data_IF_935413025142
#
_entry.id   IF_935413025142
#
_cell.length_a   1.000
_cell.length_b   1.000
_cell.length_c   1.000
_cell.angle_alpha   90.00
_cell.angle_beta   90.00
_cell.angle_gamma   90.00
#
_symmetry.space_group_name_H-M   'P 1'
#
loop_
_entity.id
_entity.type
_entity.pdbx_description
1 polymer ?
#
# COMPACT_ATOMS: atom_id res chain seq x y z
N UNK A 1 19.37 -13.33 17.62
CA UNK A 1 19.83 -11.79 17.48
C UNK A 1 18.55 -11.67 16.86
N UNK A 2 17.41 -11.36 18.11
CA UNK A 2 16.51 -11.67 17.75
C UNK A 2 15.07 -10.23 17.73
N UNK A 3 15.40 -10.22 16.17
CA UNK A 3 14.62 -8.68 15.96
C UNK A 3 12.83 -8.84 15.98
N UNK A 4 12.88 -8.22 16.70
CA UNK A 4 10.66 -7.76 16.55
C UNK A 4 10.87 -7.26 15.37
N UNK A 5 10.24 -8.43 14.51
CA UNK A 5 9.42 -8.02 13.50
C UNK A 5 8.41 -7.21 14.25
N UNK A 6 8.20 -5.88 13.56
CA UNK A 6 6.72 -5.20 13.88
C UNK A 6 6.03 -5.24 12.68
N UNK A 7 6.42 -5.73 11.54
CA UNK A 7 5.89 -6.38 10.11
C UNK A 7 4.91 -7.84 10.67
N UNK A 8 3.41 -7.08 10.47
CA UNK A 8 2.67 -8.29 10.48
C UNK A 8 2.69 -9.09 8.67
N UNK A 9 1.90 -10.06 8.40
CA UNK A 9 1.78 -10.35 6.68
C UNK A 9 1.47 -11.55 6.41
N UNK A 10 1.43 -11.78 5.16
CA UNK A 10 1.95 -12.89 3.97
C UNK A 10 2.26 -12.31 2.69
N UNK A 11 3.18 -13.41 2.52
CA UNK A 11 4.00 -13.23 1.15
C UNK A 11 3.32 -14.31 0.06
N UNK A 12 2.91 -14.12 -0.74
CA UNK A 12 2.52 -15.44 -1.60
C UNK A 12 3.32 -15.25 -2.82
N UNK A 13 4.90 -15.96 -2.43
CA UNK A 13 6.26 -16.00 -3.06
C UNK A 13 6.74 -14.83 -4.79
N UNK A 14 7.45 -14.55 -4.36
CA UNK A 14 8.88 -15.07 -3.84
C UNK A 14 9.03 -13.86 -2.59
N UNK A 15 9.32 -14.22 -1.56
CA UNK A 15 9.83 -13.28 -0.09
C UNK A 15 10.53 -12.00 -1.09
N UNK A 16 9.91 -10.84 0.17
CA UNK A 16 10.43 -9.15 -0.51
C UNK A 16 11.49 -9.32 -0.42
N UNK A 17 12.23 -9.78 0.04
CA UNK A 17 13.94 -9.64 0.61
C UNK A 17 14.73 -10.44 -0.58
N UNK A 18 13.60 -11.16 -1.23
CA UNK A 18 14.08 -11.74 -2.79
C UNK A 18 13.93 -11.07 -3.91
N UNK A 19 13.37 -9.93 -3.47
CA UNK A 19 13.21 -8.99 -4.79
C UNK A 19 14.49 -8.13 -4.85
N UNK A 20 15.83 -8.08 -5.26
CA UNK A 20 16.75 -6.79 -5.39
C UNK A 20 15.92 -5.81 -5.47
N UNK A 21 15.74 -4.80 -5.30
CA UNK A 21 15.63 -3.48 -5.41
C UNK A 21 14.01 -3.55 -5.85
N UNK A 22 13.00 -4.73 -5.15
CA UNK A 22 11.73 -4.45 -5.59
C UNK A 22 11.62 -4.57 -7.21
N UNK A 23 12.58 -4.96 -7.86
CA UNK A 23 12.30 -5.48 -9.35
C UNK A 23 11.11 -5.99 -9.82
N UNK A 24 9.80 -5.14 -10.30
CA UNK A 24 8.91 -6.34 -10.54
C UNK A 24 9.13 -7.38 -11.76
N UNK A 25 10.05 -7.66 -12.01
CA UNK A 25 10.50 -8.62 -12.72
C UNK A 25 9.97 -10.26 -12.71
N UNK A 26 9.32 -10.53 -10.86
CA UNK A 26 9.05 -11.73 -10.54
C UNK A 26 7.39 -11.48 -9.63
N UNK A 27 6.97 -12.47 -10.25
CA UNK A 27 6.05 -12.82 -10.47
C UNK A 27 5.63 -12.98 -8.77
N UNK A 28 4.41 -12.37 -7.98
CA UNK A 28 4.82 -12.84 -6.39
C UNK A 28 3.40 -11.11 -5.65
N UNK A 29 3.27 -11.17 -4.89
CA UNK A 29 2.09 -10.73 -3.46
C UNK A 29 2.61 -10.61 -2.23
N UNK A 30 2.72 -9.34 -1.91
CA UNK A 30 2.98 -9.10 -0.46
C UNK A 30 2.10 -7.66 0.08
N UNK A 31 1.25 -8.49 1.09
CA UNK A 31 0.16 -8.14 2.01
C UNK A 31 0.84 -7.63 3.40
N UNK A 32 1.10 -6.63 4.04
CA UNK A 32 1.74 -6.41 5.04
C UNK A 32 1.06 -5.23 5.91
N UNK A 33 0.90 -5.02 7.31
CA UNK A 33 0.80 -4.17 7.76
C UNK A 33 1.54 -3.36 8.85
N UNK A 34 1.56 -2.44 9.81
CA UNK A 34 2.85 -2.30 10.86
C UNK A 34 1.58 -1.79 12.01
N UNK A 35 1.66 -2.82 13.10
CA UNK A 35 0.76 -2.30 14.15
C UNK A 35 1.54 -1.35 14.80
N UNK A 36 1.17 -0.04 15.02
CA UNK A 36 1.78 1.40 15.67
C UNK A 36 1.98 1.20 17.11
N UNK A 37 0.23 0.28 17.60
CA UNK A 37 0.38 -0.36 18.96
C UNK A 37 1.81 -0.79 19.75
N UNK A 38 2.46 -1.79 19.12
CA UNK A 38 3.55 -2.26 19.44
C UNK A 38 4.87 -1.35 18.90
N UNK A 39 4.79 -0.61 17.83
CA UNK A 39 5.51 0.12 17.30
C UNK A 39 6.16 1.43 18.47
N UNK A 40 5.02 2.00 18.96
CA UNK A 40 5.12 3.04 19.77
C UNK A 40 5.43 4.33 18.89
N UNK A 41 5.12 4.16 17.77
CA UNK A 41 5.13 5.44 16.52
C UNK A 41 3.84 6.29 16.39
N UNK A 42 3.25 7.27 16.77
CA UNK A 42 2.15 7.98 16.23
C UNK A 42 1.96 7.78 14.84
N UNK A 43 0.16 7.30 14.72
CA UNK A 43 -0.18 6.92 13.20
C UNK A 43 -0.01 7.81 12.22
N UNK A 44 -0.13 8.94 12.29
CA UNK A 44 -0.02 10.26 12.20
C UNK A 44 1.62 10.11 11.23
N UNK A 45 2.71 9.79 11.44
CA UNK A 45 4.00 9.57 11.02
C UNK A 45 3.46 8.66 10.11
N UNK A 46 2.88 7.32 10.11
CA UNK A 46 2.93 6.86 8.89
C UNK A 46 1.87 7.43 7.79
N UNK A 47 1.38 8.45 7.46
CA UNK A 47 1.09 9.19 6.28
C UNK A 47 2.06 9.44 5.36
N UNK A 48 3.55 10.23 6.34
CA UNK A 48 4.70 10.08 5.56
C UNK A 48 5.09 8.92 5.16
N UNK A 49 4.95 7.33 6.03
CA UNK A 49 5.40 6.16 5.26
C UNK A 49 4.65 6.19 3.97
N UNK A 50 3.49 6.04 4.22
CA UNK A 50 2.41 5.88 2.79
C UNK A 50 2.55 6.92 1.86
N UNK A 51 2.88 8.48 1.87
CA UNK A 51 2.64 9.25 0.66
C UNK A 51 4.17 9.48 0.58
N UNK A 52 5.10 9.05 1.01
CA UNK A 52 6.14 9.04 0.71
C UNK A 52 7.16 8.13 -0.31
N UNK A 53 7.91 8.62 -1.00
CA UNK A 53 8.75 8.33 -2.07
C UNK A 53 9.21 7.02 -2.46
N UNK A 54 9.04 6.01 -1.73
CA UNK A 54 9.07 4.55 -1.98
C UNK A 54 8.18 3.67 -3.09
N UNK A 55 6.98 4.41 -2.94
CA UNK A 55 5.64 3.62 -4.28
C UNK A 55 6.39 4.64 -5.41
N UNK A 56 6.98 5.88 -4.92
CA UNK A 56 7.29 6.51 -6.22
C UNK A 56 8.78 5.98 -7.00
N UNK A 57 9.30 5.32 -6.36
CA UNK A 57 10.47 4.43 -6.96
C UNK A 57 10.35 3.45 -7.45
N UNK A 58 9.65 2.79 -7.20
CA UNK A 58 8.33 1.59 -8.34
C UNK A 58 8.34 2.40 -9.48
N UNK A 59 7.81 3.56 -9.51
CA UNK A 59 7.44 4.52 -11.27
C UNK A 59 8.50 5.26 -11.93
N UNK A 60 9.47 5.64 -10.84
CA UNK A 60 10.40 6.47 -11.82
C UNK A 60 11.38 5.65 -12.40
N UNK A 61 11.32 4.26 -12.32
CA UNK A 61 12.85 3.34 -13.21
C UNK A 61 11.94 3.30 -15.02
N UNK A 62 13.80 3.54 -15.85
CA UNK A 62 13.98 3.05 -17.05
C UNK A 62 13.58 2.25 -17.24
N UNK A 63 12.27 2.12 -18.62
CA UNK A 63 11.44 0.75 -18.86
C UNK A 63 10.44 0.47 -18.16
N UNK A 64 9.81 1.46 -17.41
CA UNK A 64 8.78 1.41 -16.48
C UNK A 64 7.62 2.24 -16.75
N UNK A 65 6.76 1.99 -16.72
CA UNK A 65 5.32 2.86 -16.86
C UNK A 65 4.58 3.08 -16.11
N UNK A 66 3.88 4.15 -15.02
CA UNK A 66 3.28 3.76 -13.70
C UNK A 66 1.84 4.66 -14.05
N UNK A 67 1.12 4.22 -13.16
CA UNK A 67 -0.09 5.13 -12.78
C UNK A 67 -0.16 5.85 -11.40
N UNK A 68 -0.52 6.53 -10.81
CA UNK A 68 -1.31 6.67 -9.46
C UNK A 68 -2.41 7.03 -9.43
N UNK A 69 -3.27 6.66 -8.35
CA UNK A 69 -4.21 7.70 -7.92
C UNK A 69 -4.58 7.49 -6.50
N UNK A 70 -4.41 8.77 -6.41
CA UNK A 70 -4.73 9.16 -4.64
C UNK A 70 -6.16 9.28 -4.61
N UNK A 71 -6.34 8.68 -3.08
CA UNK A 71 -7.96 8.21 -3.02
C UNK A 71 -8.41 9.31 -1.83
N UNK A 72 -7.45 9.73 -1.21
CA UNK A 72 -7.10 10.51 0.07
C UNK A 72 -5.96 10.95 0.14
N UNK A 73 -5.51 12.09 0.53
CA UNK A 73 -4.82 12.69 1.23
C UNK A 73 -4.79 13.64 2.19
N UNK A 74 -5.36 13.71 3.11
CA UNK A 74 -5.73 14.59 4.30
C UNK A 74 -4.15 15.33 5.00
N UNK A 75 -3.68 15.76 4.43
CA UNK A 75 -2.34 16.06 5.02
C UNK A 75 -2.27 16.36 6.54
N UNK A 76 -1.67 15.61 7.62
CA UNK A 76 -1.70 15.59 9.24
C UNK A 76 -1.08 17.83 9.70
N UNK A 77 -1.87 18.01 10.54
CA UNK A 77 -1.45 19.64 10.79
C UNK A 77 0.18 19.75 11.16
N UNK A 78 0.55 18.32 12.16
CA UNK A 78 1.49 18.27 12.43
C UNK A 78 3.05 18.86 11.58
N UNK A 79 2.76 18.55 10.46
CA UNK A 79 3.45 18.89 9.26
C UNK A 79 3.42 20.23 9.11
N UNK A 80 2.74 21.20 9.88
CA UNK A 80 2.27 22.48 9.87
C UNK A 80 2.93 23.36 11.15
N UNK A 81 3.37 22.55 12.30
CA UNK A 81 3.80 22.83 13.84
C UNK A 81 2.38 22.89 14.69
N UNK A 82 1.31 22.66 13.71
CA UNK A 82 0.15 22.42 14.86
C UNK A 82 -0.22 21.29 15.57
N UNK A 83 -0.47 20.99 16.98
CA UNK A 83 -0.14 19.98 17.56
C UNK A 83 -0.98 18.78 17.25
N UNK A 84 -2.07 19.00 16.98
CA UNK A 84 -3.46 18.57 16.68
C UNK A 84 -3.92 18.36 15.34
N UNK A 85 -3.77 17.17 14.75
CA UNK A 85 -4.87 16.27 13.49
C UNK A 85 -4.13 15.55 12.89
N UNK A 86 -4.90 13.72 12.98
CA UNK A 86 -4.91 12.96 12.18
C UNK A 86 -4.70 12.87 10.95
N UNK A 87 -3.52 12.81 9.97
CA UNK A 87 -3.97 12.78 8.59
C UNK A 87 -4.42 11.53 8.20
N UNK A 88 -5.11 11.45 6.97
CA UNK A 88 -4.36 9.97 6.31
C UNK A 88 -4.35 9.88 4.96
N UNK A 89 -3.55 8.70 4.46
CA UNK A 89 -3.21 8.59 3.55
C UNK A 89 -3.81 7.57 2.44
N UNK A 90 -4.63 7.60 1.53
CA UNK A 90 -5.10 5.79 0.83
C UNK A 90 -5.07 6.09 -0.87
N UNK A 91 -3.56 5.40 -1.25
CA UNK A 91 -3.48 5.61 -3.02
C UNK A 91 -3.24 4.03 -3.59
N UNK A 92 -3.95 4.19 -4.71
CA UNK A 92 -3.58 2.89 -5.32
C UNK A 92 -2.48 3.17 -6.70
N UNK A 93 -1.85 2.67 -6.91
CA UNK A 93 -1.05 2.63 -8.71
C UNK A 93 -0.86 1.11 -8.70
N UNK A 94 -0.01 1.58 -10.22
CA UNK A 94 0.82 0.50 -10.79
C UNK A 94 1.38 0.67 -11.92
N UNK A 95 1.88 -0.36 -12.33
CA UNK A 95 2.33 -0.02 -14.31
C UNK A 95 2.85 -1.63 -14.88
N UNK A 96 3.57 -1.09 -15.44
CA UNK A 96 4.24 -2.07 -16.63
C UNK A 96 5.81 -2.03 -16.94
N UNK A 97 6.73 -2.36 -16.35
CA UNK A 97 7.89 -2.58 -16.61
C UNK A 97 8.80 -2.90 -17.94
N UNK A 98 9.33 -2.80 -18.82
CA UNK A 98 10.18 -3.77 -19.92
C UNK A 98 11.14 -3.41 -19.56
N UNK A 99 12.25 -4.04 -18.96
CA UNK A 99 13.90 -4.49 -18.57
C UNK A 99 13.93 -4.99 -20.36
N UNK A 100 15.70 -3.87 -20.66
CA UNK A 100 16.21 -4.08 -22.04
C UNK A 100 16.14 -6.11 -21.98
N UNK A 101 15.68 -6.58 -23.14
CA UNK A 101 16.11 -8.34 -23.22
C UNK A 101 15.17 -8.98 -22.09
N UNK A 102 14.40 -8.48 -20.89
CA UNK A 102 13.93 -9.30 -20.31
C UNK A 102 12.41 -8.93 -20.44
N UNK A 103 11.25 -10.36 -19.68
CA UNK A 103 10.07 -10.20 -20.08
C UNK A 103 9.51 -9.17 -19.19
N UNK A 104 8.66 -8.95 -20.09
CA UNK A 104 7.43 -6.94 -19.73
C UNK A 104 6.83 -7.71 -18.32
N UNK A 105 6.44 -7.39 -16.94
CA UNK A 105 5.75 -7.19 -15.69
C UNK A 105 5.12 -6.14 -15.74
N UNK A 106 4.28 -6.63 -15.22
CA UNK A 106 3.56 -5.97 -14.52
C UNK A 106 2.67 -5.83 -12.91
N UNK A 107 2.68 -4.39 -12.27
CA UNK A 107 2.35 -4.34 -11.09
C UNK A 107 1.15 -3.65 -10.62
N UNK A 108 0.91 -4.00 -9.78
CA UNK A 108 0.06 -2.84 -8.66
C UNK A 108 0.00 -2.81 -7.30
N UNK A 109 -0.23 -1.94 -6.56
CA UNK A 109 -0.43 -1.58 -4.93
C UNK A 109 -1.35 -0.85 -4.86
N UNK A 110 -1.36 -1.29 -3.42
CA UNK A 110 -2.40 -0.37 -2.71
C UNK A 110 -1.79 0.25 -0.94
N UNK A 111 -2.09 1.28 -1.23
CA UNK A 111 -1.56 1.59 0.25
C UNK A 111 -2.57 2.45 1.34
N UNK A 112 -2.59 1.95 2.86
CA UNK A 112 -3.20 3.08 3.28
C UNK A 112 -2.74 3.25 4.85
N UNK A 113 -2.56 4.29 5.17
CA UNK A 113 -2.27 4.87 6.15
C UNK A 113 -3.29 5.83 6.90
N UNK A 114 -4.55 5.09 7.50
CA UNK A 114 -5.41 5.96 7.91
C UNK A 114 -5.11 6.56 9.63
N UNK A 115 -5.37 7.79 9.12
CA UNK A 115 -4.98 8.80 10.32
C UNK A 115 -6.23 8.40 11.67
N UNK A 116 -7.11 9.27 11.59
CA UNK A 116 -8.18 9.45 12.97
C UNK A 116 -9.39 9.99 11.58
N UNK A 117 -10.06 8.59 11.74
CA UNK A 117 -11.60 9.37 11.08
C UNK A 117 -12.29 7.80 10.28
N UNK A 118 -13.08 7.29 9.63
CA UNK A 118 -14.06 6.48 8.91
C UNK A 118 -13.11 5.45 8.84
N UNK A 119 -11.99 5.44 7.89
CA UNK A 119 -10.76 4.92 7.64
C UNK A 119 -9.86 4.23 9.05
N UNK A 120 -9.74 5.36 9.99
CA UNK A 120 -8.99 4.58 11.32
C UNK A 120 -10.22 3.69 12.18
N UNK A 121 -11.19 3.15 11.58
CA UNK A 121 -12.20 2.27 12.51
C UNK A 121 -11.90 0.73 11.67
N UNK A 122 -11.49 1.20 10.52
CA UNK A 122 -11.54 -0.56 9.42
C UNK A 122 -9.48 -0.93 9.75
N UNK A 123 -9.86 -2.14 9.23
CA UNK A 123 -8.57 -3.25 9.34
C UNK A 123 -8.39 -4.19 10.59
N UNK A 124 -7.02 -4.06 11.06
CA UNK A 124 -6.68 -4.83 12.24
C UNK A 124 -6.48 -3.08 13.14
N UNK A 125 -7.44 -3.53 14.87
CA UNK A 125 -6.93 -2.55 15.37
C UNK A 125 -5.26 -2.34 15.62
N UNK A 126 -4.88 -0.99 15.74
CA UNK A 126 -3.67 -0.24 16.47
C UNK A 126 -3.10 -0.65 14.96
N UNK A 127 -3.43 -0.90 13.87
CA UNK A 127 -2.50 -0.52 12.58
C UNK A 127 -2.20 0.80 11.93
N UNK A 128 -0.99 1.23 12.19
CA UNK A 128 -0.90 2.60 11.76
C UNK A 128 -0.79 2.49 10.07
N UNK A 129 -0.34 1.16 8.87
CA UNK A 129 0.23 1.38 7.89
C UNK A 129 -0.28 0.22 7.13
N UNK A 130 -0.80 -0.33 6.04
CA UNK A 130 -1.48 -1.34 5.46
C UNK A 130 -1.03 -1.06 4.02
N UNK A 131 -0.29 -2.10 3.45
CA UNK A 131 0.56 -1.95 2.01
C UNK A 131 0.27 -3.44 1.66
N UNK A 132 -0.20 -3.29 -0.05
CA UNK A 132 -0.36 -4.31 -0.67
C UNK A 132 0.40 -4.30 -1.84
N UNK A 133 1.53 -5.34 -2.02
CA UNK A 133 2.25 -4.63 -3.42
C UNK A 133 1.81 -6.49 -4.45
N UNK A 134 1.68 -6.48 -5.36
CA UNK A 134 1.17 -7.33 -6.58
C UNK A 134 1.94 -7.54 -7.87
N UNK A 135 2.86 -8.49 -8.12
CA UNK A 135 3.30 -8.10 -9.39
C UNK A 135 3.08 -9.42 -10.20
N UNK A 136 2.83 -9.59 -11.95
CA UNK A 136 2.51 -10.54 -12.56
C UNK A 136 3.63 -11.09 -13.79
N UNK A 137 3.80 -11.51 -14.68
CA UNK A 137 4.24 -11.14 -16.10
C UNK A 137 3.47 -10.89 -16.91
N UNK A 138 3.56 -9.53 -17.61
CA UNK A 138 2.46 -9.16 -18.51
C UNK A 138 1.87 -9.77 -19.92
N UNK A 139 0.51 -10.00 -19.20
CA UNK A 139 -0.39 -10.93 -20.20
C UNK A 139 -1.76 -10.22 -20.66
N UNK A 140 -2.47 -10.47 -21.45
CA UNK A 140 -3.78 -9.62 -21.77
C UNK A 140 -4.76 -10.12 -20.13
N UNK A 141 -4.12 -11.25 -19.45
CA UNK A 141 -5.04 -11.64 -18.11
C UNK A 141 -4.29 -10.82 -17.19
N UNK A 142 -2.90 -10.28 -17.03
CA UNK A 142 -2.62 -9.70 -15.93
C UNK A 142 -2.99 -8.47 -14.70
N UNK A 143 -3.85 -7.70 -15.76
CA UNK A 143 -4.88 -6.47 -15.23
C UNK A 143 -5.69 -7.51 -14.10
N UNK A 144 -6.63 -8.18 -14.70
CA UNK A 144 -7.47 -8.54 -14.55
C UNK A 144 -7.36 -9.80 -13.37
N UNK A 145 -6.05 -10.48 -13.48
CA UNK A 145 -5.55 -11.12 -12.19
C UNK A 145 -4.80 -10.63 -11.14
N UNK A 146 -4.45 -9.23 -11.15
CA UNK A 146 -3.87 -8.33 -10.33
C UNK A 146 -4.78 -7.75 -9.68
N UNK A 147 -5.60 -7.24 -10.43
CA UNK A 147 -7.26 -6.62 -9.46
C UNK A 147 -8.15 -7.78 -8.54
N UNK A 148 -7.99 -8.91 -8.92
CA UNK A 148 -8.99 -10.00 -8.08
C UNK A 148 -7.51 -10.00 -7.02
N UNK A 149 -6.73 -10.39 -7.22
CA UNK A 149 -5.63 -10.41 -6.00
C UNK A 149 -5.69 -9.55 -4.75
N UNK A 150 -5.46 -8.11 -5.47
CA UNK A 150 -5.85 -6.98 -4.77
C UNK A 150 -7.04 -6.89 -3.60
N UNK A 151 -7.82 -7.28 -4.35
CA UNK A 151 -9.74 -7.22 -3.97
C UNK A 151 -10.27 -8.13 -3.55
N UNK A 152 -9.40 -9.21 -2.76
CA UNK A 152 -9.71 -10.45 -2.02
C UNK A 152 -8.44 -10.21 -1.08
N UNK A 153 -7.42 -9.57 -0.65
CA UNK A 153 -6.46 -9.20 0.18
C UNK A 153 -7.53 -8.43 1.50
N UNK A 154 -7.67 -8.94 2.84
CA UNK A 154 -8.02 -8.34 3.86
C UNK A 154 -7.36 -8.50 4.25
N UNK A 155 -7.36 -7.50 5.78
CA UNK A 155 -6.68 -6.86 6.65
C UNK A 155 -7.94 -7.33 7.87
N UNK A 156 -7.53 -8.29 8.74
CA UNK A 156 -8.74 -8.02 9.77
C UNK A 156 -9.92 -8.74 8.94
N UNK A 157 -11.06 -8.32 9.49
CA UNK A 157 -12.20 -8.32 8.94
C UNK A 157 -12.87 -7.79 7.53
N UNK A 158 -11.80 -6.74 6.91
CA UNK A 158 -12.09 -5.42 6.31
C UNK A 158 -11.27 -5.73 4.89
N UNK A 159 -11.72 -5.73 3.69
CA UNK A 159 -11.04 -5.74 2.36
C UNK A 159 -10.72 -3.96 1.96
N UNK A 160 -9.77 -4.17 0.80
CA UNK A 160 -9.52 -2.60 0.06
C UNK A 160 -11.16 -1.81 -0.40
N UNK A 161 -12.01 -2.98 -0.47
CA UNK A 161 -13.45 -2.02 -0.86
C UNK A 161 -13.97 -1.51 0.03
N UNK A 162 -13.64 -1.63 1.43
CA UNK A 162 -14.18 -1.09 2.54
C UNK A 162 -13.22 0.33 3.14
N UNK A 163 -11.82 0.14 2.89
CA UNK A 163 -11.48 1.19 3.06
C UNK A 163 -11.81 2.20 2.07
N UNK A 164 -11.59 2.14 0.49
CA UNK A 164 -12.55 2.70 -0.49
C UNK A 164 -13.49 3.61 -0.18
N UNK A 165 -14.64 2.45 0.43
CA UNK A 165 -16.07 3.17 0.66
C UNK A 165 -16.22 4.04 1.99
N UNK A 166 -15.15 3.66 2.80
CA UNK A 166 -15.47 4.68 3.80
C UNK A 166 -14.80 6.04 3.31
N UNK A 167 -14.45 6.45 2.88
CA UNK A 167 -13.61 7.28 2.08
C UNK A 167 -14.72 8.26 1.00
N UNK A 168 -15.76 7.49 1.09
CA UNK A 168 -16.53 8.03 0.23
C UNK A 168 -17.06 8.91 1.43
N UNK A 169 -17.84 10.36 1.25
CA UNK A 169 -18.44 10.77 2.27
C UNK A 169 -19.90 10.20 2.33
N UNK A 170 -20.55 9.99 3.28
CA UNK A 170 -21.82 9.31 3.84
C UNK A 170 -23.03 10.38 2.86
N UNK A 171 -23.77 9.69 2.27
CA UNK A 171 -24.65 10.28 1.69
C UNK A 171 -25.43 10.41 2.88
N UNK A 172 -25.56 11.82 3.46
CA UNK A 172 -26.48 12.22 4.30
C UNK A 172 -28.01 12.02 3.55
N UNK A 173 -28.72 10.87 4.75
CA UNK A 173 -29.98 11.04 4.25
C UNK A 173 -30.97 12.47 5.04
#
# INVERSE_FOLDING_TARGET
MDGHDFHEGFVASPHPDTWPEMRPSTAGLVATWVDATRVGVPSDLYYLAASGPLLSELGDRAGCSSFEKILADNVPAFLHGAADSAGDFVARGGGVCRPDGGTATRWSYFVAAPGFGPVGRLGIPGSGLYVIVAATRESPRARRILSRLLDNVRFGPDGIGDFVRALRPGMAL
#
